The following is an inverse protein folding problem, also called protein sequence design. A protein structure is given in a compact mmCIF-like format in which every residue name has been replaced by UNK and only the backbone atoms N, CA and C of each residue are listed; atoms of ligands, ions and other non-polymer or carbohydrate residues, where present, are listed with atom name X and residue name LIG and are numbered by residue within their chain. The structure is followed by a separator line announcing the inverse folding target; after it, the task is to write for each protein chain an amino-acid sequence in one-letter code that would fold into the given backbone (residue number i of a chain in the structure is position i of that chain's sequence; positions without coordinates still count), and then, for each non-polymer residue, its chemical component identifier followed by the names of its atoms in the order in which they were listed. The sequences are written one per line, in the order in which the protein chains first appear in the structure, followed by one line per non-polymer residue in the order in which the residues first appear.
data_IF_581911345812
#
_entry.id   IF_581911345812
#
_cell.length_a   1.000
_cell.length_b   1.000
_cell.length_c   1.000
_cell.angle_alpha   90.00
_cell.angle_beta   90.00
_cell.angle_gamma   90.00
#
_symmetry.space_group_name_H-M   'P 1'
#
loop_
_entity.id
_entity.type
_entity.pdbx_description
1 polymer ?
#
# COMPACT_ATOMS: atom_id res chain seq x y z
N UNK A 1 -25.49 12.83 28.53
CA UNK A 1 -24.43 12.64 26.93
C UNK A 1 -23.13 12.02 27.85
N UNK A 2 -22.74 11.43 28.38
CA UNK A 2 -21.27 10.86 28.72
C UNK A 2 -20.42 10.99 27.22
N UNK A 3 -19.31 12.40 27.77
CA UNK A 3 -18.36 12.59 27.22
C UNK A 3 -17.56 11.34 26.53
N UNK A 4 -17.38 11.23 25.43
CA UNK A 4 -16.71 10.53 24.67
C UNK A 4 -14.93 10.26 24.94
N UNK A 5 -14.72 9.08 25.35
CA UNK A 5 -13.32 8.39 25.68
C UNK A 5 -12.40 8.99 24.85
N UNK A 6 -11.31 10.22 24.92
CA UNK A 6 -10.41 10.63 23.91
C UNK A 6 -9.56 9.23 23.33
N UNK A 7 -9.28 9.58 22.49
CA UNK A 7 -8.22 8.91 21.29
C UNK A 7 -7.03 8.87 21.68
N UNK A 8 -6.65 7.70 22.44
CA UNK A 8 -4.91 7.74 22.73
C UNK A 8 -3.98 7.68 21.95
N UNK A 9 -3.14 8.71 22.83
CA UNK A 9 -1.86 9.50 22.35
C UNK A 9 -1.31 8.68 21.37
N UNK A 10 -1.18 7.12 21.86
CA UNK A 10 -0.38 6.22 21.25
C UNK A 10 -0.98 5.87 19.55
N UNK A 11 -2.39 6.01 19.73
CA UNK A 11 -3.34 5.83 18.30
C UNK A 11 -2.36 6.86 17.33
N UNK A 12 -1.82 7.88 17.72
CA UNK A 12 -1.28 8.78 16.36
C UNK A 12 0.20 8.46 16.14
N UNK A 13 1.23 7.71 17.32
CA UNK A 13 2.37 7.25 17.16
C UNK A 13 2.07 5.97 16.26
N UNK A 14 0.91 5.11 16.10
CA UNK A 14 0.78 4.14 15.01
C UNK A 14 0.43 4.89 14.06
N UNK A 15 -0.47 5.59 13.87
CA UNK A 15 -0.33 6.22 12.48
C UNK A 15 0.56 7.46 11.91
N UNK A 16 1.46 7.26 12.41
CA UNK A 16 3.46 7.52 12.24
C UNK A 16 3.61 6.24 11.46
N UNK A 17 4.23 5.56 12.14
CA UNK A 17 4.35 4.10 11.75
C UNK A 17 3.87 3.90 10.63
N UNK A 18 2.82 4.13 10.29
CA UNK A 18 1.88 3.43 8.78
C UNK A 18 2.51 4.13 7.76
N UNK A 19 2.09 5.32 8.07
CA UNK A 19 2.86 7.07 7.52
C UNK A 19 4.36 6.51 6.96
N UNK A 20 5.20 5.94 7.93
CA UNK A 20 6.77 5.69 7.43
C UNK A 20 6.33 4.00 6.73
N UNK A 21 6.06 3.47 7.12
CA UNK A 21 5.53 1.81 6.10
C UNK A 21 4.98 2.58 4.68
N UNK A 22 3.66 3.23 4.29
CA UNK A 22 3.41 3.81 3.50
C UNK A 22 3.86 4.71 2.06
N UNK A 23 5.03 5.54 3.03
CA UNK A 23 5.99 6.07 2.16
C UNK A 23 6.49 5.06 1.65
N UNK A 24 7.73 4.49 2.37
CA UNK A 24 8.20 3.77 1.30
C UNK A 24 8.04 2.62 0.53
N UNK A 25 6.68 1.94 1.19
CA UNK A 25 6.27 0.97 -0.01
C UNK A 25 5.52 1.41 -1.46
N UNK A 26 5.76 3.12 -1.44
CA UNK A 26 4.84 3.49 -2.79
C UNK A 26 6.21 4.61 -3.35
N UNK A 27 7.35 5.17 -2.92
CA UNK A 27 8.12 5.76 -2.93
C UNK A 27 9.18 6.37 -4.43
N UNK A 28 9.25 4.62 -4.36
CA UNK A 28 10.19 4.23 -5.61
C UNK A 28 9.56 4.49 -6.76
N UNK A 29 8.48 4.60 -6.99
CA UNK A 29 7.71 4.56 -8.64
C UNK A 29 7.48 6.09 -8.53
N UNK A 30 7.80 7.46 -8.00
CA UNK A 30 8.15 8.53 -8.24
C UNK A 30 9.46 8.65 -8.28
N UNK A 31 10.22 8.25 -7.63
CA UNK A 31 11.66 8.57 -7.84
C UNK A 31 12.82 7.64 -8.58
N UNK A 32 12.16 6.47 -9.29
CA UNK A 32 12.57 5.55 -10.01
C UNK A 32 13.66 5.81 -10.84
N UNK A 33 12.78 7.05 -11.80
CA UNK A 33 14.02 7.62 -12.90
C UNK A 33 15.38 8.68 -12.15
N UNK A 34 15.41 8.84 -10.91
CA UNK A 34 16.05 9.62 -10.36
C UNK A 34 17.69 8.24 -10.20
N UNK A 35 16.86 7.45 -9.41
CA UNK A 35 17.55 6.19 -8.96
C UNK A 35 18.54 5.42 -10.23
N UNK A 36 17.20 5.31 -11.22
CA UNK A 36 18.27 4.52 -12.60
C UNK A 36 19.01 5.54 -13.24
N UNK A 37 18.65 6.60 -13.01
CA UNK A 37 19.82 7.67 -13.78
C UNK A 37 21.39 7.14 -12.47
N UNK A 38 21.05 7.49 -11.78
CA UNK A 38 22.37 7.34 -10.72
C UNK A 38 23.04 6.30 -10.54
N UNK A 39 22.33 4.90 -11.07
CA UNK A 39 23.24 3.66 -11.08
C UNK A 39 23.29 3.36 -12.35
N UNK A 40 23.14 4.16 -13.54
CA UNK A 40 23.37 3.72 -14.81
C UNK A 40 22.61 2.97 -15.56
N UNK A 41 21.13 2.33 -14.76
CA UNK A 41 20.24 1.51 -15.53
C UNK A 41 18.91 1.18 -15.81
N UNK A 42 17.91 0.66 -15.64
CA UNK A 42 16.94 1.15 -16.17
C UNK A 42 15.71 0.97 -15.44
N UNK A 43 14.29 1.86 -15.23
CA UNK A 43 13.88 2.02 -14.33
C UNK A 43 12.95 0.35 -13.83
N UNK A 44 12.69 -0.60 -14.45
CA UNK A 44 12.46 -1.48 -14.69
C UNK A 44 13.39 -2.50 -13.84
N UNK A 45 14.70 -2.22 -14.02
CA UNK A 45 15.70 -2.37 -13.08
C UNK A 45 15.56 -1.97 -11.61
N UNK A 46 15.62 -0.98 -11.07
CA UNK A 46 14.98 -0.07 -10.21
C UNK A 46 13.58 -0.84 -9.69
N UNK A 47 12.66 -1.07 -10.36
CA UNK A 47 11.52 -1.58 -9.47
C UNK A 47 11.39 -3.15 -9.46
N UNK A 48 12.51 -3.70 -9.51
CA UNK A 48 12.54 -5.22 -8.80
C UNK A 48 13.10 -4.84 -7.19
N UNK A 49 13.55 -3.84 -7.01
CA UNK A 49 13.47 -3.03 -5.78
C UNK A 49 11.72 -3.02 -4.91
N UNK A 50 11.22 -2.95 -5.60
CA UNK A 50 9.88 -2.37 -5.29
C UNK A 50 9.22 -3.99 -5.07
N UNK A 51 9.42 -4.75 -6.15
CA UNK A 51 8.55 -6.19 -6.16
C UNK A 51 9.95 -6.67 -5.06
N UNK A 52 11.07 -6.37 -4.39
CA UNK A 52 11.29 -7.14 -3.41
C UNK A 52 10.56 -6.71 -2.21
N UNK A 53 10.33 -5.62 -1.93
CA UNK A 53 9.96 -4.46 -0.92
C UNK A 53 8.30 -5.92 -0.93
N UNK A 54 8.00 -6.15 -2.07
CA UNK A 54 6.46 -6.39 -1.38
C UNK A 54 5.87 -8.21 -1.83
N UNK A 55 7.21 -8.62 -1.81
CA UNK A 55 7.88 -10.34 -2.26
C UNK A 55 7.92 -10.33 -0.09
N UNK A 56 8.61 -9.77 0.29
CA UNK A 56 9.30 -9.32 1.86
C UNK A 56 8.11 -9.60 2.17
N UNK A 57 7.08 -8.58 2.24
CA UNK A 57 5.39 -8.03 2.79
C UNK A 57 4.84 -8.88 2.70
N UNK A 58 4.87 -10.06 1.64
CA UNK A 58 4.03 -10.61 1.53
C UNK A 58 4.19 -12.06 2.30
N UNK A 59 5.38 -12.51 2.45
CA UNK A 59 6.18 -13.83 3.07
C UNK A 59 5.85 -13.63 4.11
N UNK A 60 6.76 -12.53 4.74
CA UNK A 60 6.40 -12.07 6.30
C UNK A 60 5.12 -11.90 6.92
N UNK A 61 4.37 -11.74 6.29
CA UNK A 61 2.88 -11.81 6.48
C UNK A 61 2.15 -12.54 6.68
N UNK A 62 2.16 -13.67 6.12
CA UNK A 62 1.94 -15.04 5.85
C UNK A 62 2.58 -16.05 6.97
N UNK A 63 3.71 -16.40 7.41
CA UNK A 63 4.98 -17.16 7.72
C UNK A 63 5.24 -16.35 8.88
N UNK A 64 5.42 -15.05 9.18
CA UNK A 64 6.07 -14.30 10.56
C UNK A 64 4.70 -13.82 11.80
N UNK A 65 3.93 -12.90 11.01
CA UNK A 65 3.07 -12.35 11.67
C UNK A 65 1.86 -13.44 12.96
N UNK A 66 2.27 -14.62 12.71
CA UNK A 66 1.50 -15.50 13.70
C UNK A 66 2.49 -15.71 14.66
N UNK A 67 3.76 -15.19 14.98
CA UNK A 67 4.49 -15.19 16.40
C UNK A 67 4.25 -13.55 16.74
N UNK A 68 3.10 -12.63 16.47
CA UNK A 68 2.36 -12.01 17.28
C UNK A 68 2.06 -12.31 18.15
N UNK A 69 1.04 -12.83 18.10
CA UNK A 69 0.42 -13.84 18.95
C UNK A 69 1.06 -14.53 20.20
N UNK A 70 2.31 -14.71 20.08
CA UNK A 70 3.17 -15.19 21.38
C UNK A 70 4.40 -14.79 21.74
N UNK A 71 4.96 -13.72 20.92
CA UNK A 71 5.28 -12.77 21.06
C UNK A 71 5.17 -11.60 21.99
N UNK A 72 4.36 -11.14 21.67
CA UNK A 72 3.55 -9.67 21.49
C UNK A 72 3.63 -9.08 20.90
N UNK A 73 2.57 -8.54 20.64
CA UNK A 73 2.39 -6.75 19.71
C UNK A 73 3.32 -5.72 19.33
N UNK A 74 3.71 -5.36 20.44
CA UNK A 74 4.89 -4.42 20.72
C UNK A 74 6.26 -5.01 20.41
N UNK A 75 6.81 -5.71 21.15
CA UNK A 75 7.81 -6.89 20.80
C UNK A 75 8.22 -6.89 19.41
N UNK A 76 7.16 -7.43 18.82
CA UNK A 76 7.19 -7.75 16.90
C UNK A 76 7.21 -6.39 16.63
N UNK A 77 6.64 -5.47 16.76
CA UNK A 77 6.79 -4.08 16.42
C UNK A 77 7.69 -3.47 16.20
N UNK A 78 8.40 -3.53 17.94
CA UNK A 78 9.54 -2.62 18.13
C UNK A 78 10.86 -3.34 17.22
N UNK A 79 11.08 -4.98 17.29
CA UNK A 79 11.68 -5.22 15.86
C UNK A 79 11.81 -4.71 14.69
N UNK A 80 10.07 -5.20 14.62
CA UNK A 80 10.05 -4.68 12.98
C UNK A 80 10.36 -3.27 12.46
N UNK A 81 10.29 -2.43 13.02
CA UNK A 81 10.11 -0.79 12.96
C UNK A 81 11.99 -0.69 13.17
N UNK A 82 12.70 -1.20 13.46
CA UNK A 82 14.18 -1.55 14.24
C UNK A 82 14.58 -1.97 12.67
N UNK A 83 13.80 -3.14 11.83
CA UNK A 83 14.69 -3.62 11.02
C UNK A 83 14.56 -2.60 10.21
N UNK A 84 13.63 -1.79 10.04
CA UNK A 84 13.13 -0.92 8.82
C UNK A 84 13.70 0.41 8.70
N UNK A 85 14.39 0.29 9.82
CA UNK A 85 15.07 1.42 10.28
C UNK A 85 16.83 1.37 9.62
N UNK A 86 17.15 0.00 9.56
CA UNK A 86 18.25 -0.28 9.37
C UNK A 86 18.29 -1.01 7.64
N UNK A 87 17.19 -1.28 7.06
CA UNK A 87 16.58 -2.09 5.58
C UNK A 87 16.67 0.15 5.22
N UNK A 88 16.31 1.05 5.62
CA UNK A 88 15.98 2.28 5.08
C UNK A 88 17.30 2.80 5.18
N UNK A 89 18.51 2.97 6.14
CA UNK A 89 19.89 3.35 5.78
C UNK A 89 20.63 2.39 4.89
N UNK A 90 20.39 0.57 4.84
CA UNK A 90 21.25 0.34 3.97
C UNK A 90 20.55 0.61 3.03
N UNK A 91 19.16 0.75 2.07
CA UNK A 91 19.13 1.27 1.27
C UNK A 91 19.56 2.66 0.74
N UNK A 92 19.42 3.74 1.29
CA UNK A 92 19.91 5.16 1.47
C UNK A 92 21.57 4.97 1.13
N UNK A 93 22.23 4.42 1.62
CA UNK A 93 23.91 3.81 1.53
C UNK A 93 23.93 2.90 0.13
N UNK A 94 23.18 2.08 -0.43
CA UNK A 94 23.19 1.12 -1.35
C UNK A 94 24.11 2.16 -2.27
N UNK A 95 25.16 1.33 -3.13
CA UNK A 95 26.59 1.58 -3.97
C UNK A 95 25.76 0.77 -5.54
N UNK A 96 24.86 -0.45 -5.32
CA UNK A 96 24.61 -0.84 -6.09
C UNK A 96 22.84 -1.41 -6.21
N UNK A 97 22.07 -1.72 -7.22
CA UNK A 97 20.98 -1.85 -7.61
C UNK A 97 20.51 -3.19 -6.41
N UNK A 98 21.37 -4.34 -6.72
CA UNK A 98 21.39 -5.11 -6.02
C UNK A 98 21.27 -5.25 -4.67
N UNK A 99 22.17 -4.28 -4.14
CA UNK A 99 21.96 -3.98 -2.92
C UNK A 99 20.75 -2.69 -2.67
N UNK A 100 20.26 -2.06 -3.05
CA UNK A 100 19.51 -1.63 -2.99
C UNK A 100 17.88 -2.85 -3.07
N UNK A 101 17.66 -3.93 -4.00
CA UNK A 101 16.60 -4.42 -4.14
C UNK A 101 16.72 -5.65 -2.85
N UNK A 102 18.33 -5.99 -1.92
CA UNK A 102 18.46 -6.77 -0.75
C UNK A 102 18.24 -5.79 0.56
N UNK A 103 18.31 -4.50 0.33
CA UNK A 103 17.89 -3.56 1.69
C UNK A 103 16.45 -3.78 1.67
N UNK A 104 15.34 -3.48 0.21
CA UNK A 104 14.38 -3.03 0.39
C UNK A 104 13.61 -4.54 0.69
N UNK A 105 14.31 -5.79 0.44
CA UNK A 105 13.80 -7.36 0.89
C UNK A 105 13.43 -7.07 2.23
N UNK A 106 14.54 -6.65 2.81
CA UNK A 106 13.98 -6.53 4.54
C UNK A 106 13.35 -5.77 4.52
N UNK A 107 13.35 -4.41 4.25
CA UNK A 107 12.48 -3.39 4.88
C UNK A 107 10.65 -4.30 4.39
N UNK A 108 10.61 -4.31 3.50
CA UNK A 108 9.38 -5.71 2.87
C UNK A 108 9.34 -6.79 4.58
N UNK A 109 9.78 -6.93 4.79
CA UNK A 109 10.03 -8.37 5.60
C UNK A 109 9.54 -7.06 7.07
N UNK A 110 10.33 -6.72 7.83
CA UNK A 110 10.08 -5.79 8.06
C UNK A 110 8.31 -5.32 8.38
N UNK A 111 8.17 -4.59 7.45
CA UNK A 111 6.44 -3.92 7.12
C UNK A 111 5.81 -4.98 6.90
N UNK A 112 5.75 -6.12 6.73
CA UNK A 112 4.80 -7.32 6.60
C UNK A 112 4.15 -8.12 8.23
N UNK A 113 5.28 -7.60 9.18
CA UNK A 113 5.10 -7.75 10.49
C UNK A 113 4.63 -6.36 11.31
N UNK A 114 4.75 -5.62 10.84
CA UNK A 114 4.53 -4.44 11.32
C UNK A 114 3.17 -3.92 11.70
N UNK A 115 2.64 -4.10 9.95
CA UNK A 115 1.66 -3.82 10.03
C UNK A 115 0.30 -4.41 10.91
N UNK A 116 0.64 -6.15 10.85
CA UNK A 116 0.03 -6.62 11.81
C UNK A 116 -0.21 -5.88 13.20
N UNK A 117 0.92 -6.31 13.58
CA UNK A 117 0.74 -5.87 15.09
C UNK A 117 0.64 -4.24 15.21
N UNK A 118 0.74 -2.99 14.24
CA UNK A 118 0.02 -2.03 14.50
C UNK A 118 -1.53 -2.08 14.51
N UNK A 119 -2.30 -3.00 13.40
CA UNK A 119 -3.89 -3.16 14.24
C UNK A 119 -4.15 -3.65 15.47
N UNK A 120 -3.12 -5.21 15.62
CA UNK A 120 -3.41 -5.59 17.24
C UNK A 120 -3.35 -4.69 18.30
N UNK A 121 -2.13 -3.29 18.34
CA UNK A 121 -1.98 -2.70 18.77
C UNK A 121 -2.91 -1.64 19.46
N UNK A 122 -3.76 -0.91 17.99
CA UNK A 122 -4.60 -0.34 17.58
C UNK A 122 -5.66 -0.53 18.71
N UNK A 123 -6.17 -1.99 18.09
CA UNK A 123 -7.21 -2.75 18.85
C UNK A 123 -7.04 -2.91 20.29
N UNK A 124 -6.08 -3.28 20.81
CA UNK A 124 -5.79 -3.37 22.19
C UNK A 124 -6.15 -1.98 23.11
N UNK A 125 -5.24 -1.03 22.79
CA UNK A 125 -6.02 0.56 23.03
C UNK A 125 -6.96 1.43 22.95
N UNK A 126 -7.49 0.41 22.40
CA UNK A 126 -9.30 1.56 22.14
C UNK A 126 -9.77 1.41 23.42
N UNK A 127 -10.01 2.15 23.38
CA UNK A 127 -11.44 2.96 24.91
C UNK A 127 -12.70 2.05 24.38
N UNK A 128 -13.38 1.56 25.49
CA UNK A 128 -14.49 0.67 25.00
C UNK A 128 -15.64 1.92 24.24
N UNK A 129 -16.48 1.15 23.00
CA UNK A 129 -16.96 1.92 22.21
C UNK A 129 -16.37 2.78 21.31
N UNK A 130 -15.10 2.99 21.69
CA UNK A 130 -14.27 3.87 20.55
C UNK A 130 -13.08 2.89 19.17
N UNK A 131 -13.64 1.67 19.58
CA UNK A 131 -12.67 0.81 18.52
C UNK A 131 -12.46 1.19 17.08
N UNK A 132 -13.79 1.40 16.68
CA UNK A 132 -13.62 2.09 15.12
C UNK A 132 -13.24 3.47 15.15
N UNK A 133 -13.25 4.27 16.00
CA UNK A 133 -12.78 5.52 15.74
C UNK A 133 -11.16 5.47 15.72
N UNK A 134 -10.73 4.45 16.87
CA UNK A 134 -9.38 4.65 17.11
C UNK A 134 -8.45 3.96 15.81
N UNK A 135 -8.99 2.46 15.44
CA UNK A 135 -8.55 2.20 13.78
C UNK A 135 -8.99 3.26 12.85
N UNK A 136 -9.73 3.88 12.87
CA UNK A 136 -9.73 4.63 11.53
C UNK A 136 -8.75 6.31 11.66
N UNK A 137 -8.07 6.48 13.06
CA UNK A 137 -7.35 7.18 13.28
C UNK A 137 -6.06 6.62 12.77
N UNK A 138 -5.32 5.29 13.29
CA UNK A 138 -4.51 5.33 12.66
C UNK A 138 -4.32 4.46 11.01
N UNK A 139 -5.32 4.37 10.38
CA UNK A 139 -5.23 4.31 9.04
C UNK A 139 -5.20 5.69 8.46
N UNK A 140 -5.36 6.28 8.59
CA UNK A 140 -5.00 7.80 8.13
C UNK A 140 -3.62 8.01 8.00
N UNK A 141 -3.26 7.14 8.45
CA UNK A 141 -1.52 6.89 8.61
C UNK A 141 -0.98 6.75 6.65
N UNK A 142 -2.03 6.27 5.78
CA UNK A 142 -1.79 5.51 4.84
C UNK A 142 -2.36 7.03 3.94
N UNK A 143 -2.92 7.94 4.02
CA UNK A 143 -3.35 9.20 3.71
C UNK A 143 -1.99 10.00 3.79
N UNK A 144 -1.67 9.95 4.89
CA UNK A 144 -0.42 10.65 4.84
C UNK A 144 0.62 10.38 4.74
N UNK A 145 0.67 9.27 4.41
CA UNK A 145 2.12 9.08 3.36
C UNK A 145 2.06 8.85 1.59
N UNK A 146 0.89 9.14 1.17
CA UNK A 146 0.42 9.72 -0.04
C UNK A 146 0.79 10.83 -0.35
N UNK A 147 0.13 11.64 0.42
CA UNK A 147 -0.11 13.34 0.19
C UNK A 147 0.81 13.91 0.75
N UNK A 148 1.35 13.62 1.84
CA UNK A 148 3.03 13.95 2.25
C UNK A 148 4.02 13.40 1.90
N UNK A 149 4.67 11.95 2.88
CA UNK A 149 5.35 10.87 2.41
C UNK A 149 6.18 10.81 1.27
N UNK A 150 5.25 10.69 -0.52
CA UNK A 150 5.47 10.46 -1.64
C UNK A 150 5.42 11.65 -1.74
N UNK A 151 4.81 12.29 -2.36
CA UNK A 151 5.11 13.87 -2.97
C UNK A 151 6.31 14.48 -2.36
N UNK A 152 6.62 14.51 -1.14
CA UNK A 152 7.56 15.22 -0.81
C UNK A 152 8.47 14.43 -1.22
N UNK A 153 8.91 13.08 -1.26
CA UNK A 153 9.50 12.52 -1.60
C UNK A 153 10.20 12.61 -3.21
N UNK A 154 9.51 12.90 -3.92
CA UNK A 154 9.65 13.20 -5.19
C UNK A 154 10.15 14.87 -5.60
N UNK A 155 9.83 15.80 -4.41
CA UNK A 155 10.62 16.73 -4.57
C UNK A 155 12.05 17.08 -3.81
N UNK A 156 12.22 15.92 -2.69
CA UNK A 156 13.54 15.91 -2.12
C UNK A 156 14.34 15.31 -3.21
N UNK A 157 14.02 13.95 -3.45
CA UNK A 157 14.96 13.76 -4.81
C UNK A 157 15.59 14.08 -5.96
N UNK A 158 14.78 15.10 -6.49
CA UNK A 158 14.86 16.16 -7.36
C UNK A 158 15.74 17.79 -6.78
N UNK A 159 15.39 18.00 -5.98
CA UNK A 159 16.40 18.60 -5.49
C UNK A 159 17.44 18.99 -4.80
N UNK A 160 17.27 17.57 -4.08
CA UNK A 160 18.43 17.03 -3.15
C UNK A 160 19.44 15.65 -3.60
N UNK A 161 18.88 14.73 -3.51
CA UNK A 161 19.26 13.28 -3.59
C UNK A 161 18.07 12.37 -3.57
N UNK A 162 17.88 10.87 -4.56
CA UNK A 162 17.21 10.08 -4.04
C UNK A 162 17.60 9.33 -2.81
N UNK A 163 18.71 9.06 -2.84
CA UNK A 163 19.48 8.70 -1.09
C UNK A 163 18.79 9.37 0.02
N UNK A 164 18.25 10.51 -0.04
CA UNK A 164 18.16 11.62 0.91
C UNK A 164 16.43 11.30 1.31
N UNK A 165 15.76 10.57 0.55
CA UNK A 165 14.15 10.40 0.76
C UNK A 165 14.74 9.03 1.30
N UNK A 166 15.47 7.99 1.02
CA UNK A 166 15.55 6.63 2.38
C UNK A 166 16.29 7.86 3.61
N UNK A 167 16.83 7.61 3.18
CA UNK A 167 17.49 8.72 4.90
C UNK A 167 16.53 9.34 6.08
N UNK A 168 15.95 9.71 5.12
CA UNK A 168 14.17 11.04 6.02
C UNK A 168 13.26 9.63 6.32
N UNK A 169 13.10 8.98 5.43
CA UNK A 169 12.10 8.13 5.93
C UNK A 169 12.92 7.05 6.85
N UNK A 170 14.55 6.40 7.14
CA UNK A 170 14.74 5.55 8.01
C UNK A 170 14.73 6.46 9.26
N UNK A 171 15.35 8.08 9.59
CA UNK A 171 15.00 8.98 10.65
C UNK A 171 13.67 8.95 11.04
N UNK A 172 12.33 9.30 10.48
CA UNK A 172 11.37 8.80 10.92
C UNK A 172 10.82 6.91 11.54
N UNK A 173 11.47 5.93 10.61
CA UNK A 173 11.49 4.86 11.31
C UNK A 173 11.69 4.43 12.79
N UNK A 174 13.41 5.15 12.91
CA UNK A 174 14.28 5.39 14.20
C UNK A 174 13.39 5.91 15.20
N UNK A 175 12.37 7.40 14.89
CA UNK A 175 11.65 8.43 15.78
C UNK A 175 10.51 7.21 16.43
N UNK A 176 9.90 6.94 15.11
CA UNK A 176 8.99 5.87 15.91
C UNK A 176 9.23 4.71 16.28
N UNK A 177 10.17 3.97 16.44
CA UNK A 177 10.93 2.81 17.21
C UNK A 177 11.31 3.80 18.24
N UNK A 178 11.94 4.99 18.77
CA UNK A 178 12.04 5.29 19.84
C UNK A 178 10.88 5.96 20.45
N UNK A 179 10.01 6.49 19.88
CA UNK A 179 8.44 6.51 20.57
C UNK A 179 7.94 5.80 21.05
N UNK A 180 7.97 4.38 20.15
CA UNK A 180 7.32 2.62 21.03
C UNK A 180 8.42 2.57 21.81
N UNK A 181 9.73 2.37 22.18
CA UNK A 181 10.38 2.23 23.70
C UNK A 181 9.55 2.87 24.43
N UNK A 182 9.90 4.37 24.65
CA UNK A 182 9.00 4.85 25.58
C UNK A 182 8.20 4.77 25.67
N UNK A 183 7.33 4.07 25.86
CA UNK A 183 5.71 3.92 25.96
C UNK A 183 5.49 2.61 26.43
N UNK A 184 4.57 2.40 27.55
CA UNK A 184 4.33 1.44 28.37
C UNK A 184 3.03 0.53 27.61
N UNK A 185 3.20 0.60 26.30
CA UNK A 185 2.48 -0.59 25.48
C UNK A 185 2.27 -2.08 26.33
N UNK A 186 1.17 -2.37 27.02
CA UNK A 186 1.04 -3.76 27.52
C UNK A 186 1.05 -4.89 26.07
N UNK A 187 1.75 -6.02 26.46
CA UNK A 187 1.98 -7.07 25.68
C UNK A 187 0.73 -7.80 26.28
N UNK A 188 -0.07 -7.87 25.35
CA UNK A 188 -1.55 -8.60 24.99
C UNK A 188 -1.56 -10.01 24.68
N UNK A 189 -0.95 -11.16 25.81
CA UNK A 189 -0.06 -12.51 24.38
C UNK A 189 -1.51 -13.59 24.75
N UNK A 190 -2.22 -13.69 23.42
CA UNK A 190 -3.11 -15.28 23.61
C UNK A 190 -3.00 -16.07 23.81
N UNK A 191 -2.81 -17.05 24.69
CA UNK A 191 -2.63 -18.47 24.70
C UNK A 191 -3.34 -19.23 23.58
N UNK A 192 -2.95 -20.34 22.87
CA UNK A 192 -3.64 -20.84 21.76
C UNK A 192 -2.42 -20.67 20.48
N UNK A 193 -3.02 -21.74 19.61
CA UNK A 193 -2.52 -22.23 17.89
C UNK A 193 -3.06 -20.95 17.43
N UNK A 194 -2.16 -20.38 16.92
CA UNK A 194 -2.76 -19.15 15.82
C UNK A 194 -3.16 -20.08 14.55
N UNK A 195 -4.87 -19.52 14.02
CA UNK A 195 -5.24 -20.24 13.31
C UNK A 195 -4.35 -20.30 11.39
N UNK A 196 -4.05 -21.23 10.90
CA UNK A 196 -3.30 -21.43 9.71
C UNK A 196 -4.21 -20.02 9.19
N UNK A 197 -3.58 -19.18 8.37
CA UNK A 197 -3.87 -18.25 7.63
C UNK A 197 -4.41 -19.17 6.01
N UNK A 198 -4.06 -20.03 5.72
CA UNK A 198 -4.05 -20.53 5.14
C UNK A 198 -5.62 -21.55 4.87
N UNK A 199 -5.89 -21.66 5.57
CA UNK A 199 -7.63 -22.41 6.31
C UNK A 199 -8.84 -21.54 5.94
N UNK A 200 -7.60 -20.11 5.58
CA UNK A 200 -9.09 -19.29 4.97
C UNK A 200 -9.56 -19.25 3.82
N UNK A 201 -8.83 -19.91 2.99
CA UNK A 201 -9.01 -20.20 1.91
C UNK A 201 -10.47 -21.08 1.66
N UNK A 202 -10.57 -21.85 2.69
CA UNK A 202 -11.70 -22.77 2.56
C UNK A 202 -13.14 -22.11 3.21
N UNK A 203 -12.91 -20.62 3.27
CA UNK A 203 -14.65 -20.16 3.00
C UNK A 203 -15.15 -19.49 2.12
N UNK A 204 -16.19 -20.20 1.52
CA UNK A 204 -17.23 -19.91 1.06
C UNK A 204 -17.27 -18.36 0.38
N UNK A 205 -17.02 -18.14 -1.21
CA UNK A 205 -16.67 -16.89 -1.62
C UNK A 205 -15.71 -15.90 -1.61
N UNK A 206 -14.22 -16.04 -1.17
CA UNK A 206 -12.96 -15.78 -0.62
C UNK A 206 -12.20 -15.82 -1.76
N UNK A 207 -12.20 -16.92 -2.81
CA UNK A 207 -11.31 -16.75 -4.07
C UNK A 207 -11.43 -15.88 -4.65
N UNK A 208 -12.87 -15.39 -5.38
CA UNK A 208 -13.55 -14.45 -5.83
C UNK A 208 -12.80 -13.32 -6.28
N UNK A 209 -12.93 -13.14 -4.42
CA UNK A 209 -12.12 -11.53 -3.80
C UNK A 209 -11.17 -11.88 -3.71
N UNK A 210 -10.10 -12.75 -3.21
CA UNK A 210 -9.27 -13.01 -3.51
C UNK A 210 -8.19 -12.24 -5.08
N UNK A 211 -8.73 -13.20 -5.59
CA UNK A 211 -8.88 -13.14 -7.38
C UNK A 211 -8.85 -11.44 -8.10
N UNK A 212 -10.19 -10.66 -7.50
CA UNK A 212 -10.73 -9.62 -7.66
C UNK A 212 -9.51 -8.73 -6.98
N UNK A 213 -8.93 -8.65 -5.66
CA UNK A 213 -7.72 -7.88 -4.66
C UNK A 213 -6.37 -8.41 -5.75
N UNK A 214 -6.22 -9.16 -6.53
CA UNK A 214 -5.04 -9.68 -6.71
C UNK A 214 -4.64 -9.23 -8.48
N UNK A 215 -5.98 -8.88 -8.98
CA UNK A 215 -6.26 -8.29 -10.72
C UNK A 215 -5.84 -6.59 -10.14
N UNK A 216 -7.05 -5.92 -9.06
CA UNK A 216 -7.09 -4.81 -8.86
C UNK A 216 -5.61 -4.51 -8.47
N UNK A 217 -4.77 -4.92 -7.07
CA UNK A 217 -3.57 -4.36 -6.91
C UNK A 217 -2.34 -4.74 -7.85
N UNK A 218 -2.20 -5.88 -9.08
CA UNK A 218 -1.79 -5.44 -9.72
C UNK A 218 -1.72 -4.74 -10.74
N UNK A 219 -2.95 -4.38 -11.15
CA UNK A 219 -3.45 -3.31 -12.02
C UNK A 219 -2.58 -1.83 -11.66
N UNK A 220 -2.71 -1.26 -10.34
CA UNK A 220 -2.40 -0.42 -9.42
C UNK A 220 -0.55 -0.40 -9.54
N UNK A 221 -0.17 -1.27 -8.94
CA UNK A 221 1.16 -1.19 -8.85
C UNK A 221 1.91 -1.59 -10.16
N UNK A 222 1.42 -1.90 -11.42
CA UNK A 222 2.10 -1.80 -12.45
C UNK A 222 1.98 -0.73 -13.53
N UNK A 223 0.63 0.28 -13.36
CA UNK A 223 0.73 1.62 -13.52
C UNK A 223 1.33 2.32 -12.55
N UNK A 224 1.31 2.30 -11.29
CA UNK A 224 1.69 3.41 -10.51
C UNK A 224 3.78 3.54 -10.66
N UNK A 225 3.98 2.19 -10.53
CA UNK A 225 5.31 1.84 -10.60
C UNK A 225 5.92 2.89 -11.97
N UNK A 226 5.41 2.76 -12.89
CA UNK A 226 5.90 3.34 -14.00
C UNK A 226 5.40 4.82 -14.55
N UNK A 227 4.25 5.30 -14.10
CA UNK A 227 3.87 6.60 -14.27
C UNK A 227 4.73 7.85 -14.19
N UNK A 228 5.59 7.50 -13.27
CA UNK A 228 6.84 8.44 -12.81
C UNK A 228 8.05 8.69 -14.10
N UNK A 229 8.13 7.48 -13.92
CA UNK A 229 9.09 7.46 -15.71
C UNK A 229 8.16 7.86 -16.91
N UNK A 230 7.17 7.63 -16.99
CA UNK A 230 5.97 8.13 -17.95
C UNK A 230 6.55 9.74 -18.26
N UNK A 231 6.14 10.21 -16.66
CA UNK A 231 6.03 11.69 -16.68
C UNK A 231 7.44 12.60 -16.91
N UNK A 232 8.68 11.84 -16.54
CA UNK A 232 9.89 12.23 -16.68
C UNK A 232 10.41 12.45 -18.10
N UNK A 233 10.73 10.79 -18.08
CA UNK A 233 11.15 10.91 -19.32
C UNK A 233 9.94 10.73 -20.78
N UNK A 234 9.19 10.17 -20.77
CA UNK A 234 8.13 10.26 -21.54
C UNK A 234 7.42 11.52 -22.07
N UNK A 235 7.20 12.58 -20.83
CA UNK A 235 6.73 13.96 -21.04
C UNK A 235 7.67 14.78 -20.75
N UNK A 236 8.91 14.45 -20.29
CA UNK A 236 9.85 15.67 -19.99
C UNK A 236 9.73 16.30 -18.82
N UNK A 237 8.96 16.12 -17.96
CA UNK A 237 8.42 16.75 -16.62
C UNK A 237 9.82 16.49 -15.91
N UNK A 238 10.44 17.55 -14.58
CA UNK A 238 11.79 17.47 -13.37
C UNK A 238 10.79 15.87 -12.74
N UNK A 239 11.61 15.81 -11.56
CA UNK A 239 11.24 14.37 -11.30
C UNK A 239 10.55 15.07 -10.02
N UNK A 240 10.16 16.06 -9.96
CA UNK A 240 9.70 16.59 -8.34
C UNK A 240 7.78 16.54 -9.13
N UNK A 241 7.53 16.86 -10.21
CA UNK A 241 6.28 16.80 -10.89
C UNK A 241 5.60 15.38 -10.76
N UNK A 242 6.46 14.09 -9.93
CA UNK A 242 5.86 12.73 -10.35
C UNK A 242 5.33 13.41 -8.32
N UNK A 243 6.00 14.34 -7.71
CA UNK A 243 4.83 14.38 -6.67
C UNK A 243 3.68 14.87 -6.68
N UNK A 244 3.37 15.88 -7.72
CA UNK A 244 2.22 16.34 -8.28
C UNK A 244 1.29 15.40 -8.25
N UNK A 245 1.63 14.43 -9.02
CA UNK A 245 0.72 13.24 -9.52
C UNK A 245 0.62 11.90 -8.01
N UNK A 246 1.23 12.18 -7.65
CA UNK A 246 1.15 11.31 -6.14
C UNK A 246 0.38 12.44 -5.34
N UNK A 247 -0.01 13.14 -5.37
CA UNK A 247 -0.72 14.60 -4.79
C UNK A 247 -1.96 14.09 -5.11
N UNK A 248 -2.28 14.46 -6.07
CA UNK A 248 -3.38 14.30 -7.26
C UNK A 248 -4.11 13.12 -6.97
N UNK A 249 -3.03 11.79 -7.39
CA UNK A 249 -3.87 10.54 -6.85
C UNK A 249 -4.38 10.84 -5.22
N UNK A 250 -3.61 11.09 -3.77
CA UNK A 250 -3.82 11.03 -2.86
C UNK A 250 -5.32 12.18 -2.60
N UNK A 251 -5.45 13.01 -2.93
CA UNK A 251 -6.30 13.86 -2.86
C UNK A 251 -7.80 13.33 -3.56
N UNK A 252 -7.35 12.76 -4.65
CA UNK A 252 -8.97 12.00 -5.32
C UNK A 252 -8.98 11.19 -4.27
N UNK A 253 -7.76 10.00 -3.80
CA UNK A 253 -8.47 8.97 -2.65
C UNK A 253 -9.75 9.37 -1.58
N UNK A 254 -8.87 10.75 -1.45
CA UNK A 254 -9.27 10.70 0.23
C UNK A 254 -10.47 11.82 -0.02
N UNK A 255 -10.79 12.12 -1.08
CA UNK A 255 -12.55 13.17 -1.29
C UNK A 255 -12.93 12.32 -1.82
N UNK A 256 -12.80 11.25 -2.34
CA UNK A 256 -13.72 10.03 -2.17
C UNK A 256 -14.33 9.34 -1.00
N UNK A 257 -13.77 9.59 0.10
CA UNK A 257 -14.70 9.45 1.15
C UNK A 257 -15.65 10.12 1.60
N UNK A 258 -15.60 11.61 1.05
CA UNK A 258 -17.17 11.81 1.12
C UNK A 258 -18.44 11.30 0.68
N UNK A 259 -18.36 10.32 -0.84
CA UNK A 259 -19.01 9.87 -1.15
C UNK A 259 -19.51 8.44 -0.69
N UNK A 260 -18.96 7.98 0.55
CA UNK A 260 -18.61 6.88 0.65
C UNK A 260 -20.76 6.21 1.06
N UNK A 261 -21.37 7.06 1.02
CA UNK A 261 -22.78 6.92 1.73
C UNK A 261 -23.21 6.33 0.33
N UNK A 262 -22.67 6.28 -1.24
CA UNK A 262 -23.62 5.67 -1.94
C UNK A 262 -23.00 4.23 -1.81
N UNK A 263 -21.99 3.30 -0.84
CA UNK A 263 -21.90 2.38 -0.90
C UNK A 263 -23.02 1.92 0.39
N UNK A 264 -22.95 2.66 1.27
CA UNK A 264 -24.10 2.25 2.29
C UNK A 264 -25.56 2.14 1.76
N UNK A 265 -25.96 2.96 0.72
CA UNK A 265 -27.55 3.34 0.30
C UNK A 265 -27.66 1.34 -0.94
N UNK A 266 -26.62 1.33 -1.58
CA UNK A 266 -26.56 0.48 -2.81
C UNK A 266 -25.96 -1.15 -2.34
N UNK A 267 -25.43 -1.29 -1.15
CA UNK A 267 -24.24 -1.80 -0.87
C UNK A 267 -23.26 -2.81 -1.46
N UNK A 268 -22.19 -3.24 -0.81
CA UNK A 268 -21.08 -3.22 -1.06
C UNK A 268 -21.02 -4.33 -2.15
N UNK A 269 -21.66 -5.35 -2.31
CA UNK A 269 -21.77 -6.24 -3.11
C UNK A 269 -22.37 -5.92 -4.70
N UNK A 270 -23.27 -4.97 -4.90
CA UNK A 270 -24.01 -3.89 -6.06
C UNK A 270 -22.70 -3.19 -6.06
N UNK A 271 -22.35 -2.68 -5.83
CA UNK A 271 -21.13 -1.60 -5.81
C UNK A 271 -20.12 -1.68 -6.37
N UNK A 272 -19.59 -2.87 -5.87
CA UNK A 272 -18.18 -4.13 -6.11
C UNK A 272 -17.57 -3.73 -7.88
N UNK A 273 -18.75 -4.57 -8.77
CA UNK A 273 -18.08 -4.95 -10.10
C UNK A 273 -18.12 -2.98 -10.70
N UNK A 274 -19.15 -2.39 -10.62
CA UNK A 274 -18.76 -0.85 -11.13
C UNK A 274 -18.22 -0.18 -11.04
N UNK A 275 -18.03 -0.03 -9.61
CA UNK A 275 -16.58 0.65 -9.08
C UNK A 275 -14.99 -0.19 -9.67
N UNK A 276 -15.23 -1.52 -10.33
CA UNK A 276 -14.08 -1.95 -10.44
C UNK A 276 -14.02 -1.89 -12.29
N UNK A 277 -15.42 -1.29 -12.81
CA UNK A 277 -15.74 -1.08 -14.41
C UNK A 277 -14.98 0.17 -14.72
N UNK A 278 -15.39 1.22 -13.05
CA UNK A 278 -14.70 2.92 -13.11
C UNK A 278 -13.54 2.81 -13.79
N UNK A 279 -12.98 1.93 -12.66
CA UNK A 279 -11.19 2.19 -12.57
C UNK A 279 -11.19 1.63 -14.29
N UNK A 280 -11.59 0.52 -15.11
CA UNK A 280 -11.29 0.40 -16.17
C UNK A 280 -11.67 1.28 -17.80
N UNK A 281 -12.43 2.07 -17.15
CA UNK A 281 -12.61 3.53 -17.95
C UNK A 281 -11.82 4.48 -17.38
N UNK A 282 -11.65 4.46 -16.49
CA UNK A 282 -10.23 5.54 -16.09
C UNK A 282 -8.60 5.04 -16.72
N UNK A 283 -8.50 4.00 -16.81
CA UNK A 283 -7.53 3.40 -17.39
C UNK A 283 -7.88 3.49 -19.00
N UNK A 284 -8.42 3.42 -19.41
CA UNK A 284 -8.70 3.79 -20.95
C UNK A 284 -8.86 4.84 -21.29
N UNK A 285 -9.40 6.22 -20.43
CA UNK A 285 -9.38 7.61 -20.74
C UNK A 285 -7.95 7.54 -20.20
N UNK A 286 -7.07 7.28 -19.24
CA UNK A 286 -5.75 7.71 -18.94
C UNK A 286 -4.53 7.33 -19.81
N UNK A 287 -5.00 5.91 -20.82
CA UNK A 287 -3.99 5.69 -22.07
C UNK A 287 -4.33 6.61 -23.32
N UNK A 288 -5.57 7.04 -23.46
CA UNK A 288 -6.08 8.22 -24.45
C UNK A 288 -5.35 10.02 -24.27
N UNK A 289 -5.10 10.10 -22.99
CA UNK A 289 -4.66 11.41 -22.52
C UNK A 289 -3.16 11.33 -22.33
N UNK A 290 -2.53 10.20 -22.19
CA UNK A 290 -0.87 10.18 -21.59
C UNK A 290 0.09 10.85 -22.30
N UNK A 291 -0.45 11.74 -23.55
CA UNK A 291 0.81 12.73 -23.95
C UNK A 291 0.67 13.86 -23.71
N UNK A 292 -0.34 14.36 -22.23
CA UNK A 292 -0.50 15.74 -21.97
C UNK A 292 -0.09 15.47 -20.63
N UNK A 293 0.74 15.96 -19.77
CA UNK A 293 1.09 16.27 -18.32
C UNK A 293 -0.46 16.67 -17.49
N UNK A 294 -1.14 18.06 -17.86
CA UNK A 294 -1.69 17.95 -17.16
C UNK A 294 -3.35 17.15 -17.55
N UNK A 295 -3.44 16.79 -18.32
CA UNK A 295 -4.45 15.57 -18.24
C UNK A 295 -4.57 14.24 -17.88
N UNK A 296 -3.41 14.05 -17.75
CA UNK A 296 -2.58 12.60 -16.88
C UNK A 296 -2.76 12.75 -15.59
N UNK A 297 -2.66 14.31 -15.01
CA UNK A 297 -2.76 14.46 -13.88
C UNK A 297 -4.29 14.51 -13.37
N UNK A 298 -5.28 15.07 -14.07
CA UNK A 298 -6.47 15.13 -13.74
C UNK A 298 -7.07 13.23 -13.93
N UNK A 299 -6.49 12.72 -14.73
CA UNK A 299 -6.74 11.03 -14.39
C UNK A 299 -5.93 10.65 -13.49
N UNK A 300 -5.30 11.00 -12.90
CA UNK A 300 -4.67 10.11 -11.81
C UNK A 300 -5.30 10.62 -10.89
N UNK A 301 -6.04 11.69 -10.52
CA UNK A 301 -6.89 12.37 -9.82
C UNK A 301 -8.06 11.40 -9.44
N UNK A 302 -8.88 11.36 -10.72
CA UNK A 302 -10.21 10.74 -10.98
C UNK A 302 -9.58 9.02 -10.39
N UNK A 303 -8.35 8.77 -11.28
CA UNK A 303 -8.24 7.13 -10.16
C UNK A 303 -7.82 6.66 -9.23
N UNK A 304 -7.52 8.01 -8.33
CA UNK A 304 -7.11 7.54 -6.87
C UNK A 304 -9.05 7.96 -6.17
N UNK A 305 -10.07 8.51 -7.07
CA UNK A 305 -11.32 8.56 -6.63
C UNK A 305 -12.32 7.43 -7.04
N UNK A 306 -10.91 6.25 -8.05
CA UNK A 306 -12.28 5.50 -8.46
C UNK A 306 -11.87 4.17 -7.26
N UNK A 307 -10.40 4.22 -7.21
CA UNK A 307 -9.40 3.10 -6.43
C UNK A 307 -10.04 3.13 -5.03
N UNK A 308 -10.52 4.47 -4.60
CA UNK A 308 -10.89 4.04 -3.40
C UNK A 308 -12.14 3.67 -2.52
N UNK A 309 -13.22 3.71 -3.90
CA UNK A 309 -14.67 2.76 -4.28
C UNK A 309 -13.68 1.17 -4.15
N UNK A 310 -12.82 0.83 -5.08
CA UNK A 310 -12.88 -0.44 -5.46
C UNK A 310 -11.86 -1.14 -4.20
N UNK A 311 -10.94 -0.49 -3.55
CA UNK A 311 -10.44 -0.98 -2.29
C UNK A 311 -11.22 -0.99 -1.26
N UNK A 312 -12.67 0.00 -0.71
CA UNK A 312 -13.28 -0.05 0.27
C UNK A 312 -14.45 -1.25 0.38
N UNK A 313 -14.80 -1.20 -0.85
CA UNK A 313 -16.07 -2.42 -1.37
C UNK A 313 -15.33 -3.95 -1.03
N UNK A 314 -14.19 -3.91 -1.27
CA UNK A 314 -13.18 -5.09 -1.18
C UNK A 314 -13.30 -5.39 0.08
N UNK A 315 -12.60 -4.46 0.87
CA UNK A 315 -12.13 -4.75 2.19
C UNK A 315 -13.33 -4.84 3.23
N UNK A 316 -15.05 -3.89 2.84
CA UNK A 316 -16.14 -4.27 3.54
C UNK A 316 -16.52 -6.17 3.19
N UNK A 317 -16.78 -6.38 1.96
CA UNK A 317 -16.88 -7.59 1.51
C UNK A 317 -15.83 -8.90 2.13
N UNK A 318 -14.50 -8.80 2.46
CA UNK A 318 -13.98 -9.32 2.82
C UNK A 318 -13.83 -9.56 4.11
N UNK A 319 -14.16 -8.83 4.63
CA UNK A 319 -14.82 -8.71 6.53
C UNK A 319 -15.94 -9.00 6.71
N UNK A 320 -16.85 -9.04 5.69
CA UNK A 320 -18.17 -9.88 5.93
C UNK A 320 -18.41 -11.20 5.94
N UNK A 321 -17.56 -12.01 4.95
CA UNK A 321 -17.50 -13.07 4.76
C UNK A 321 -17.50 -14.29 5.90
N UNK A 322 -16.71 -14.10 7.32
CA UNK A 322 -16.66 -14.18 8.14
C UNK A 322 -16.20 -13.68 9.12
N UNK A 323 -17.05 -13.01 9.87
CA UNK A 323 -16.70 -12.33 11.18
C UNK A 323 -15.48 -12.98 12.44
N UNK A 324 -15.70 -14.34 12.33
CA UNK A 324 -15.30 -14.91 13.20
C UNK A 324 -13.63 -14.89 13.22
N UNK A 325 -13.33 -15.04 11.49
CA UNK A 325 -12.18 -14.87 11.12
C UNK A 325 -11.47 -14.18 10.55
N UNK A 326 -12.19 -12.74 10.55
CA UNK A 326 -11.75 -11.47 9.83
C UNK A 326 -10.40 -11.54 9.90
N UNK A 327 -9.64 -11.00 11.15
CA UNK A 327 -8.18 -11.66 11.32
C UNK A 327 -7.63 -12.21 10.04
N UNK A 328 -8.04 -13.24 10.30
CA UNK A 328 -7.37 -14.23 9.06
C UNK A 328 -7.75 -14.09 7.48
N UNK A 329 -8.86 -13.89 7.31
CA UNK A 329 -9.32 -12.89 5.85
C UNK A 329 -8.25 -11.78 5.35
N UNK A 330 -8.19 -10.65 6.70
CA UNK A 330 -8.02 -9.43 6.14
C UNK A 330 -5.94 -9.71 6.05
N UNK A 331 -5.50 -10.72 6.83
CA UNK A 331 -4.22 -11.00 7.16
C UNK A 331 -3.72 -11.87 5.47
N UNK A 332 -4.69 -12.91 4.80
CA UNK A 332 -4.60 -13.24 3.81
C UNK A 332 -4.65 -11.92 2.20
N UNK A 333 -6.02 -11.09 2.53
CA UNK A 333 -6.15 -10.56 1.71
C UNK A 333 -4.38 -9.42 2.01
N UNK A 334 -3.83 -9.13 2.34
CA UNK A 334 -2.50 -8.38 2.61
C UNK A 334 -1.85 -8.95 2.41
N UNK A 335 -1.46 -10.98 2.16
CA UNK A 335 -0.60 -11.34 1.73
C UNK A 335 -0.59 -11.33 -0.37
N UNK A 336 -1.97 -11.02 -0.06
CA UNK A 336 -2.52 -11.36 -2.13
C UNK A 336 -2.02 -9.73 -2.74
N UNK A 337 -2.46 -8.64 -1.87
CA UNK A 337 -1.69 -7.36 -1.85
C UNK A 337 -0.41 -6.88 -2.79
N UNK A 338 0.19 -7.61 -1.40
CA UNK A 338 1.94 -7.67 -1.49
C UNK A 338 2.32 -8.47 -2.75
N UNK A 339 1.62 -9.39 -2.82
CA UNK A 339 2.17 -10.47 -3.34
C UNK A 339 2.11 -9.69 -5.59
N UNK A 340 0.63 -8.83 -5.22
CA UNK A 340 0.37 -8.16 -6.47
C UNK A 340 1.47 -6.49 -6.67
N UNK A 341 1.87 -5.68 -5.57
CA UNK A 341 2.82 -5.25 -5.57
C UNK A 341 4.35 -6.61 -6.42
N UNK A 342 4.55 -7.25 -5.99
CA UNK A 342 6.08 -7.95 -6.58
C UNK A 342 5.59 -8.30 -7.90
N UNK A 343 4.29 -8.93 -8.33
CA UNK A 343 3.21 -9.45 -9.96
C UNK A 343 3.49 -8.04 -10.68
N UNK A 344 3.02 -6.85 -10.35
CA UNK A 344 2.33 -5.95 -11.19
C UNK A 344 3.86 -5.26 -11.42
N UNK A 345 4.75 -5.10 -10.90
CA UNK A 345 6.00 -4.49 -10.79
C UNK A 345 6.82 -4.93 -11.82
N UNK A 346 6.73 -6.42 -11.54
CA UNK A 346 7.81 -7.21 -12.50
C UNK A 346 7.17 -7.44 -13.90
N UNK A 347 5.82 -7.91 -13.89
CA UNK A 347 5.22 -8.16 -15.41
C UNK A 347 4.76 -6.16 -16.01
N UNK A 348 4.91 -5.66 -15.32
CA UNK A 348 4.99 -4.20 -15.81
C UNK A 348 6.37 -4.03 -16.82
N UNK A 349 7.28 -4.13 -16.22
CA UNK A 349 8.71 -3.54 -16.56
C UNK A 349 8.47 -4.36 -18.40
N UNK A 350 8.53 -5.10 -18.63
CA UNK A 350 8.96 -5.63 -20.08
C UNK A 350 8.03 -4.63 -20.65
N UNK A 351 6.46 -5.24 -20.56
CA UNK A 351 5.61 -4.36 -20.88
C UNK A 351 5.60 -2.70 -21.85
N UNK A 352 6.27 -2.07 -20.19
CA UNK A 352 6.63 -0.69 -20.54
C UNK A 352 7.70 -0.37 -20.94
N UNK A 353 8.79 -0.96 -21.43
CA UNK A 353 10.03 -0.61 -21.93
C UNK A 353 9.82 -1.03 -23.92
N UNK A 354 9.16 -2.22 -24.07
CA UNK A 354 8.90 -2.47 -25.12
C UNK A 354 7.44 -1.66 -26.10
N UNK A 355 6.57 -1.47 -25.27
CA UNK A 355 5.37 -0.78 -25.63
C UNK A 355 4.96 0.61 -24.99
N UNK A 356 5.73 1.30 -24.21
CA UNK A 356 5.36 2.16 -23.46
C UNK A 356 4.19 1.81 -22.35
N UNK A 357 3.70 3.35 -22.45
CA UNK A 357 3.30 3.55 -20.86
C UNK A 357 1.74 3.00 -21.11
N UNK A 358 1.14 3.65 -22.25
CA UNK A 358 -0.40 3.48 -23.19
C UNK A 358 -0.47 1.98 -22.48
N UNK A 359 0.43 1.10 -23.22
CA UNK A 359 0.11 -0.42 -23.00
C UNK A 359 -0.32 -0.59 -21.93
N UNK A 360 0.62 -0.40 -21.20
CA UNK A 360 0.52 -0.83 -19.66
C UNK A 360 -0.88 -0.30 -18.59
N UNK A 361 -1.74 0.83 -19.12
CA UNK A 361 -2.69 1.29 -18.71
C UNK A 361 -4.26 0.46 -19.33
N UNK A 362 -3.49 -0.24 -20.60
CA UNK A 362 -4.72 -0.77 -21.30
C UNK A 362 -4.71 -2.23 -20.84
N UNK A 363 -3.33 -2.95 -20.20
CA UNK A 363 -3.21 -4.33 -19.90
C UNK A 363 -4.08 -3.92 -18.27
N UNK A 364 -3.88 -3.18 -17.58
CA UNK A 364 -4.59 -2.91 -16.46
C UNK A 364 -6.00 -2.89 -16.55
N UNK A 365 -6.41 -1.92 -17.71
CA UNK A 365 -7.85 -2.14 -17.52
C UNK A 365 -8.85 -3.45 -17.73
N UNK A 366 -7.46 -4.42 -18.65
CA UNK A 366 -7.95 -5.75 -19.06
C UNK A 366 -8.01 -6.18 -17.51
N UNK A 367 -6.99 -6.15 -16.82
CA UNK A 367 -7.03 -6.61 -15.21
C UNK A 367 -8.23 -6.21 -14.45
N UNK A 368 -8.65 -5.04 -14.36
CA UNK A 368 -9.82 -4.60 -14.17
C UNK A 368 -11.48 -5.54 -14.60
N UNK A 369 -11.60 -5.64 -15.76
CA UNK A 369 -12.29 -6.65 -16.23
C UNK A 369 -12.56 -8.18 -15.29
N UNK A 370 -11.32 -8.19 -15.48
CA UNK A 370 -11.24 -10.05 -14.67
C UNK A 370 -11.50 -9.60 -13.21
N UNK A 371 -11.76 -8.00 -12.65
CA UNK A 371 -11.96 -8.01 -11.18
C UNK A 371 -13.42 -7.84 -10.83
N UNK A 372 -13.53 -7.38 -12.21
CA UNK A 372 -15.24 -6.72 -12.01
C UNK A 372 -15.99 -8.02 -12.08
N UNK A 373 -15.34 -8.67 -13.33
CA UNK A 373 -16.10 -10.33 -13.45
C UNK A 373 -15.98 -11.20 -12.00
N UNK A 374 -14.77 -11.46 -11.27
CA UNK A 374 -14.63 -12.45 -10.04
C UNK A 374 -16.07 -11.30 -9.06
N UNK A 375 -15.48 -10.27 -8.81
CA UNK A 375 -16.62 -9.50 -7.96
C UNK A 375 -18.43 -9.62 -7.95
N UNK A 376 -18.50 -9.99 -9.58
CA UNK A 376 -19.88 -10.13 -9.89
C UNK A 376 -20.22 -11.76 -9.78
N UNK A 377 -19.22 -12.38 -9.57
CA UNK A 377 -19.58 -14.23 -9.29
C UNK A 377 -20.43 -14.48 -8.31
N UNK A 378 -21.18 -15.08 -8.03
CA UNK A 378 -22.34 -15.67 -7.53
C UNK A 378 -21.57 -17.32 -6.96
N UNK A 379 -20.93 -16.90 -5.68
CA UNK A 379 -20.84 -18.09 -5.23
C UNK A 379 -22.71 -18.79 -4.31
N UNK A 380 -22.81 -20.03 -5.35
CA UNK A 380 -24.31 -20.81 -4.67
C UNK A 380 -24.13 -21.03 -3.68
#
# INVERSE_FOLDING_TARGET
LTARAPIPALAYLLTGCIAVIGSNSLVLGPIAPAVASSFGTSVPAVMIAAAAFGLGTSASALFLARYIDRLGARRMLQGALLLLALALVASAAAPTVIMLVAAQLLAGIAAGVAMPAIYASAAAIAPPGRESGTIGVVLTGWTLSMVAGVSLSAVLADLVHWRAVFAAVAVLAALAWMGLTATSLSDIRKAGPAPARLEALGIPGILPLLVACAAFMTSFYGVYGYLGDHLHVGLGQPVSANGLAALAYGIGFGTAALLDGIIDRLGARRVMPFAYLLVAVVYVAMAATSGSFGLTLTMVAIWGLANHFGLNVLVMRLSALDPSRRGTIMGLNSAVTYLAVFVGTTSFGPLYSNFGFAVCVMVAALLMLIAASAAAWRTR
#
